data_IF_704485124830
#
_entry.id   IF_704485124830
#
_cell.length_a   1.000
_cell.length_b   1.000
_cell.length_c   1.000
_cell.angle_alpha   90.00
_cell.angle_beta   90.00
_cell.angle_gamma   90.00
#
_symmetry.space_group_name_H-M   'P 1'
#
loop_
_entity.id
_entity.type
_entity.pdbx_description
1 polymer ?
#
# COMPACT_ATOMS: atom_id res chain seq x y z
N UNK A 1 -2.13 32.66 37.01
CA UNK A 1 -0.89 32.23 37.67
C UNK A 1 -0.44 31.32 38.29
N UNK A 2 -0.12 29.98 38.34
CA UNK A 2 0.33 29.09 38.89
C UNK A 2 1.13 28.21 38.19
N UNK A 3 2.02 28.34 38.50
CA UNK A 3 3.69 27.75 37.89
C UNK A 3 3.78 26.45 38.39
N UNK A 4 3.79 25.72 37.93
CA UNK A 4 4.44 23.76 38.35
C UNK A 4 5.91 23.55 37.95
N UNK A 5 6.74 23.32 38.37
CA UNK A 5 8.12 22.98 37.99
C UNK A 5 7.83 21.04 37.51
N UNK A 6 8.60 21.37 36.49
CA UNK A 6 9.05 20.12 35.98
C UNK A 6 10.32 19.56 36.54
N UNK A 7 9.96 18.45 37.41
CA UNK A 7 10.96 17.75 37.89
C UNK A 7 12.16 16.82 37.26
N UNK A 8 13.65 17.25 36.80
CA UNK A 8 14.38 16.46 36.24
C UNK A 8 14.74 15.20 36.71
N UNK A 9 14.76 13.69 36.55
CA UNK A 9 15.13 12.68 36.53
C UNK A 9 16.65 12.60 36.78
N UNK A 10 17.58 12.10 37.00
CA UNK A 10 18.81 12.07 37.46
C UNK A 10 19.93 11.28 36.03
N UNK A 11 20.78 11.36 35.77
CA UNK A 11 21.50 10.67 34.59
C UNK A 11 21.96 9.26 35.62
N UNK A 12 21.99 8.51 34.99
CA UNK A 12 22.68 7.25 35.16
C UNK A 12 24.14 7.20 34.91
N UNK A 13 25.15 6.62 35.28
CA UNK A 13 26.40 7.00 35.19
C UNK A 13 26.94 5.42 35.16
N UNK A 14 27.36 5.54 33.50
CA UNK A 14 27.86 4.11 33.01
C UNK A 14 29.38 3.71 33.27
N UNK A 15 29.45 2.81 34.41
CA UNK A 15 30.60 2.30 34.30
C UNK A 15 31.33 1.85 32.85
N UNK A 16 32.39 1.83 32.95
CA UNK A 16 33.42 1.71 31.94
C UNK A 16 33.98 0.02 32.57
N UNK A 17 33.73 -0.80 31.60
CA UNK A 17 34.60 -2.53 32.43
C UNK A 17 35.75 -2.16 31.65
N UNK A 18 36.51 -2.10 31.55
CA UNK A 18 38.02 -2.27 31.15
C UNK A 18 38.49 -4.08 30.93
N UNK A 19 37.64 -4.98 29.73
CA UNK A 19 38.21 -5.83 29.56
C UNK A 19 39.47 -5.98 28.66
N UNK A 20 40.40 -6.82 28.80
CA UNK A 20 41.92 -7.08 28.29
C UNK A 20 42.07 -7.81 26.89
N UNK A 21 43.05 -7.22 26.00
CA UNK A 21 42.97 -8.16 24.89
C UNK A 21 43.46 -9.33 25.31
N UNK A 22 43.16 -10.29 24.76
CA UNK A 22 43.77 -11.83 24.34
C UNK A 22 43.54 -11.73 22.25
N UNK A 23 44.61 -11.90 22.15
CA UNK A 23 44.99 -12.25 20.69
C UNK A 23 44.79 -13.63 20.49
N UNK A 24 43.36 -14.18 19.78
CA UNK A 24 43.58 -15.15 18.99
C UNK A 24 43.59 -15.03 17.66
N UNK A 25 45.02 -15.72 17.05
CA UNK A 25 44.96 -16.19 15.63
C UNK A 25 43.77 -16.90 14.98
N UNK A 26 42.37 -16.97 14.68
CA UNK A 26 42.13 -17.84 13.87
C UNK A 26 42.10 -17.21 12.29
N UNK A 27 42.82 -18.86 11.78
CA UNK A 27 42.70 -19.17 10.33
C UNK A 27 41.34 -19.39 9.50
N UNK A 28 41.01 -17.55 8.89
CA UNK A 28 39.93 -17.46 7.83
C UNK A 28 39.42 -18.61 6.80
N UNK A 29 38.95 -19.52 7.19
CA UNK A 29 38.57 -20.53 5.81
C UNK A 29 37.39 -19.94 5.31
N UNK A 30 37.80 -19.34 3.71
CA UNK A 30 36.90 -18.70 3.33
C UNK A 30 35.75 -19.77 2.91
N UNK A 31 34.39 -20.08 3.55
CA UNK A 31 33.39 -20.76 2.52
C UNK A 31 33.27 -19.67 1.60
N UNK A 32 32.76 -20.70 0.71
CA UNK A 32 31.93 -19.62 -0.80
C UNK A 32 30.43 -19.33 -0.35
N UNK A 33 30.12 -18.52 -0.34
CA UNK A 33 29.01 -17.70 -0.12
C UNK A 33 27.99 -18.23 -0.98
N UNK A 34 26.91 -18.88 -0.78
CA UNK A 34 26.27 -19.59 -2.03
C UNK A 34 25.59 -18.54 -2.29
N UNK A 35 25.84 -18.12 -3.44
CA UNK A 35 24.82 -16.84 -3.93
C UNK A 35 23.09 -17.62 -4.21
N UNK A 36 22.32 -17.41 -3.81
CA UNK A 36 20.99 -18.44 -3.48
C UNK A 36 20.48 -18.04 -5.22
N UNK A 37 20.79 -18.55 -6.01
CA UNK A 37 20.28 -19.18 -7.15
C UNK A 37 18.86 -18.54 -7.57
N UNK A 38 18.80 -17.29 -8.29
CA UNK A 38 17.35 -16.58 -8.50
C UNK A 38 16.75 -17.58 -9.62
N UNK A 39 16.01 -18.49 -9.40
CA UNK A 39 14.96 -19.84 -10.00
C UNK A 39 14.30 -18.33 -10.91
N UNK A 40 15.17 -17.70 -11.92
CA UNK A 40 13.83 -16.53 -13.20
C UNK A 40 14.53 -17.28 -14.39
N UNK A 41 13.03 -17.41 -15.24
CA UNK A 41 13.77 -17.47 -16.56
C UNK A 41 14.58 -16.83 -16.95
N UNK A 42 15.89 -17.31 -17.92
CA UNK A 42 16.84 -16.42 -18.37
C UNK A 42 16.22 -15.97 -19.48
N UNK A 43 16.14 -14.65 -19.42
CA UNK A 43 16.09 -13.66 -20.73
C UNK A 43 17.06 -12.99 -21.70
N UNK A 44 16.73 -13.37 -22.76
CA UNK A 44 18.54 -12.72 -23.39
C UNK A 44 18.22 -11.62 -23.86
N UNK A 45 19.41 -10.98 -24.38
CA UNK A 45 19.71 -9.94 -24.64
C UNK A 45 18.73 -9.03 -26.17
N UNK A 46 18.65 -9.57 -27.03
CA UNK A 46 17.51 -9.42 -28.06
C UNK A 46 16.29 -8.98 -27.02
N UNK A 47 15.51 -9.88 -26.19
CA UNK A 47 14.49 -9.29 -25.16
C UNK A 47 14.62 -8.23 -24.96
N UNK A 48 15.76 -7.93 -23.84
CA UNK A 48 15.78 -6.97 -23.23
C UNK A 48 15.96 -5.53 -24.34
N UNK A 49 16.47 -5.72 -25.69
CA UNK A 49 16.46 -4.39 -26.64
C UNK A 49 14.76 -4.45 -27.26
N UNK A 50 14.46 -5.62 -27.54
CA UNK A 50 13.07 -5.31 -27.77
C UNK A 50 12.12 -4.64 -26.76
N UNK A 51 12.42 -5.06 -25.71
CA UNK A 51 11.54 -4.69 -24.30
C UNK A 51 12.20 -2.97 -24.52
N UNK A 52 13.39 -2.03 -24.33
CA UNK A 52 13.72 -0.89 -24.66
C UNK A 52 13.01 -0.09 -25.90
N UNK A 53 12.84 -1.12 -26.89
CA UNK A 53 12.35 -0.53 -27.67
C UNK A 53 10.53 0.04 -27.31
N UNK A 54 9.96 -0.63 -26.96
CA UNK A 54 8.29 -1.04 -25.88
C UNK A 54 8.63 0.61 -25.13
N UNK A 55 9.81 0.52 -24.40
CA UNK A 55 8.96 1.10 -23.13
C UNK A 55 9.59 2.38 -23.38
N UNK A 56 10.63 2.84 -24.46
CA UNK A 56 11.07 4.16 -25.08
C UNK A 56 9.68 4.91 -25.50
N UNK A 57 8.36 3.99 -26.45
CA UNK A 57 7.39 4.39 -26.73
C UNK A 57 6.60 4.06 -25.95
N UNK A 58 5.84 3.60 -25.10
CA UNK A 58 4.95 3.24 -23.90
C UNK A 58 4.99 3.68 -22.59
N UNK A 59 6.39 3.86 -21.83
CA UNK A 59 6.55 3.67 -20.11
C UNK A 59 6.95 5.04 -19.87
N UNK A 60 8.74 5.55 -20.71
CA UNK A 60 8.91 6.28 -20.89
C UNK A 60 8.55 7.85 -20.78
N UNK A 61 7.62 8.03 -20.96
CA UNK A 61 6.57 9.29 -20.93
C UNK A 61 6.59 9.57 -19.38
N UNK A 62 6.51 8.34 -18.19
CA UNK A 62 5.87 8.43 -16.95
C UNK A 62 7.27 8.16 -16.11
N UNK A 63 7.54 6.71 -16.61
CA UNK A 63 8.95 6.17 -15.75
C UNK A 63 10.26 7.26 -16.14
N UNK A 64 10.17 7.91 -17.32
CA UNK A 64 11.43 9.07 -17.59
C UNK A 64 12.13 7.96 -18.30
N UNK A 65 13.35 8.32 -19.16
CA UNK A 65 14.16 7.15 -19.89
C UNK A 65 15.24 6.58 -18.93
N UNK A 66 15.19 7.40 -18.04
CA UNK A 66 16.60 6.38 -17.24
C UNK A 66 15.96 5.76 -16.34
N UNK A 67 14.52 5.71 -16.58
CA UNK A 67 13.52 4.68 -15.33
C UNK A 67 13.72 4.98 -14.00
N UNK A 68 13.69 6.26 -13.52
CA UNK A 68 13.91 6.93 -12.63
C UNK A 68 12.56 7.13 -11.87
N UNK A 69 11.85 7.38 -12.81
CA UNK A 69 10.34 7.87 -12.59
C UNK A 69 9.99 9.13 -12.82
N UNK A 70 8.64 9.63 -12.16
CA UNK A 70 8.38 10.99 -11.98
C UNK A 70 6.58 11.57 -11.71
N UNK A 71 6.85 11.84 -10.98
CA UNK A 71 5.59 12.03 -10.03
C UNK A 71 5.07 11.11 -9.32
N UNK A 72 3.78 10.42 -10.22
CA UNK A 72 2.80 9.29 -9.06
C UNK A 72 4.06 8.16 -10.07
N UNK A 73 4.81 7.96 -11.37
CA UNK A 73 5.21 6.99 -11.58
C UNK A 73 6.68 6.37 -10.84
N UNK A 74 6.41 5.53 -10.32
CA UNK A 74 7.28 4.68 -9.30
C UNK A 74 8.78 4.80 -10.59
N UNK A 75 9.86 4.52 -9.79
CA UNK A 75 11.68 4.23 -10.22
C UNK A 75 11.45 2.61 -10.91
N UNK A 76 12.15 2.63 -11.91
CA UNK A 76 12.28 1.25 -12.54
C UNK A 76 13.15 0.42 -12.29
N UNK A 77 14.54 1.35 -12.69
CA UNK A 77 15.66 0.81 -11.50
C UNK A 77 16.28 1.56 -10.63
N UNK A 78 17.09 1.22 -9.76
CA UNK A 78 18.03 1.85 -8.43
C UNK A 78 17.75 0.35 -7.50
N UNK A 79 18.17 1.08 -5.84
CA UNK A 79 17.88 0.14 -4.75
C UNK A 79 16.26 0.35 -4.27
N UNK A 80 15.44 0.83 -4.40
CA UNK A 80 14.03 0.65 -4.16
C UNK A 80 13.36 -0.27 -5.36
N UNK A 81 13.63 -0.26 -6.28
CA UNK A 81 13.28 -1.48 -6.99
C UNK A 81 13.49 -2.79 -7.02
N UNK A 82 14.92 -2.71 -6.73
CA UNK A 82 15.56 -4.06 -6.02
C UNK A 82 15.08 -4.85 -4.97
N UNK A 83 14.49 -3.95 -3.71
CA UNK A 83 14.36 -4.14 -2.61
C UNK A 83 12.81 -4.65 -2.66
N UNK A 84 12.19 -4.05 -3.80
CA UNK A 84 10.53 -5.09 -3.51
C UNK A 84 10.69 -5.74 -5.11
N UNK A 85 11.55 -5.73 -5.78
CA UNK A 85 11.37 -6.91 -7.16
C UNK A 85 12.60 -7.60 -6.80
N UNK A 86 14.00 -7.86 -6.51
CA UNK A 86 15.18 -8.49 -5.80
C UNK A 86 14.53 -10.01 -5.50
N UNK A 87 13.82 -10.35 -4.36
CA UNK A 87 13.41 -11.46 -4.08
C UNK A 87 12.27 -12.44 -4.59
N UNK A 88 11.52 -11.43 -5.89
CA UNK A 88 10.00 -11.56 -6.36
C UNK A 88 10.40 -12.74 -7.44
N UNK A 89 9.15 -13.62 -8.12
CA UNK A 89 9.36 -13.98 -9.08
C UNK A 89 8.60 -13.08 -10.20
N UNK A 90 9.76 -13.44 -11.11
CA UNK A 90 10.03 -12.27 -12.55
C UNK A 90 8.34 -12.11 -13.24
N UNK A 91 7.52 -13.65 -12.80
CA UNK A 91 6.34 -13.36 -13.67
C UNK A 91 5.27 -12.48 -12.74
N UNK A 92 5.50 -12.04 -11.82
CA UNK A 92 4.69 -11.49 -10.89
C UNK A 92 4.93 -9.87 -11.25
N UNK A 93 5.84 -9.75 -12.00
CA UNK A 93 6.26 -8.27 -12.53
C UNK A 93 5.99 -8.30 -13.73
N UNK A 94 6.08 -9.24 -14.63
CA UNK A 94 5.02 -9.15 -16.30
C UNK A 94 3.81 -8.99 -16.03
N UNK A 95 3.39 -9.78 -15.07
CA UNK A 95 1.64 -9.96 -14.73
C UNK A 95 1.19 -8.49 -14.08
N UNK A 96 2.12 -7.91 -13.48
CA UNK A 96 2.06 -6.70 -12.97
C UNK A 96 2.11 -5.71 -14.23
N UNK A 97 3.23 -5.80 -15.30
CA UNK A 97 3.42 -4.77 -16.27
C UNK A 97 1.85 -4.91 -17.28
N UNK A 98 1.11 -6.21 -17.52
CA UNK A 98 0.33 -6.58 -18.83
C UNK A 98 -1.03 -6.35 -17.96
N UNK A 99 -1.27 -6.39 -16.30
CA UNK A 99 -2.65 -5.74 -16.06
C UNK A 99 -2.49 -4.41 -15.72
N UNK A 100 -1.79 -3.92 -15.33
CA UNK A 100 -1.81 -2.56 -14.65
C UNK A 100 -1.07 -1.72 -16.27
N UNK A 101 0.07 -2.12 -16.73
CA UNK A 101 0.23 -0.70 -17.81
C UNK A 101 0.15 -1.18 -19.32
N UNK A 102 0.25 0.05 -20.15
CA UNK A 102 0.14 1.36 -19.20
C UNK A 102 -1.16 2.09 -18.71
N UNK A 103 -1.71 2.62 -17.57
CA UNK A 103 -2.29 2.83 -17.19
C UNK A 103 -3.74 3.52 -17.50
N UNK A 104 -4.79 2.70 -17.42
CA UNK A 104 -6.32 2.37 -18.49
C UNK A 104 -6.19 2.00 -19.21
N UNK A 105 -4.61 1.13 -19.83
CA UNK A 105 -4.74 0.32 -21.10
C UNK A 105 -4.18 -0.74 -20.76
N UNK A 106 -4.47 -1.59 -19.68
CA UNK A 106 -3.61 -2.82 -19.32
C UNK A 106 -4.28 -4.20 -20.12
N UNK A 107 -3.13 -4.70 -20.70
CA UNK A 107 -3.46 -5.57 -21.82
C UNK A 107 -3.57 -5.14 -23.33
N UNK A 108 -3.23 -3.72 -23.42
CA UNK A 108 -3.29 -3.21 -24.96
C UNK A 108 -1.96 -3.98 -25.80
N UNK A 109 0.07 -3.95 -25.29
CA UNK A 109 0.76 -4.62 -25.42
C UNK A 109 -0.13 -5.75 -26.30
N UNK A 110 1.37 -5.72 -27.47
CA UNK A 110 1.36 -7.86 -27.77
C UNK A 110 1.91 -8.31 -26.42
N UNK A 111 1.37 -9.74 -26.85
CA UNK A 111 1.51 -10.72 -25.49
C UNK A 111 3.34 -10.76 -25.27
N UNK A 112 3.74 -10.61 -26.28
CA UNK A 112 5.45 -10.57 -26.03
C UNK A 112 6.17 -9.50 -25.94
N UNK A 113 5.46 -8.31 -25.62
CA UNK A 113 6.16 -7.03 -25.54
C UNK A 113 6.04 -6.99 -23.36
N UNK A 114 5.11 -7.76 -22.77
CA UNK A 114 5.29 -7.62 -21.29
C UNK A 114 6.68 -8.71 -21.09
N UNK A 115 7.32 -9.67 -21.52
CA UNK A 115 8.36 -10.56 -20.72
C UNK A 115 9.42 -9.56 -21.64
N UNK A 116 9.53 -9.19 -22.59
CA UNK A 116 10.49 -7.96 -23.61
C UNK A 116 10.75 -6.88 -22.37
N UNK A 117 9.81 -6.19 -22.06
CA UNK A 117 10.05 -5.05 -20.73
C UNK A 117 9.98 -5.64 -19.73
N UNK A 118 10.16 -7.16 -19.08
CA UNK A 118 10.55 -7.07 -17.86
C UNK A 118 12.09 -7.94 -18.01
N UNK A 119 12.52 -7.74 -19.05
CA UNK A 119 14.33 -8.10 -19.44
C UNK A 119 14.73 -6.92 -19.31
N UNK A 120 14.03 -5.53 -19.91
CA UNK A 120 14.82 -4.83 -20.05
C UNK A 120 14.89 -3.94 -18.67
N UNK A 121 13.75 -4.12 -18.26
CA UNK A 121 13.99 -3.33 -16.35
C UNK A 121 14.86 -4.39 -15.57
N UNK A 122 15.19 -5.66 -15.40
CA UNK A 122 15.72 -6.51 -14.60
C UNK A 122 17.24 -6.06 -15.38
N UNK A 123 17.14 -6.14 -16.43
CA UNK A 123 19.12 -5.65 -17.37
C UNK A 123 19.61 -4.28 -16.36
N UNK A 124 18.45 -3.58 -16.67
CA UNK A 124 19.27 -2.20 -16.42
C UNK A 124 19.05 -2.36 -14.11
N UNK A 125 18.78 -3.13 -14.10
CA UNK A 125 18.91 -3.54 -12.91
C UNK A 125 19.83 -4.12 -11.76
N UNK A 126 20.94 -4.81 -13.26
CA UNK A 126 22.29 -5.33 -13.08
C UNK A 126 21.48 -6.98 -13.32
N UNK A 127 20.21 -7.38 -13.47
CA UNK A 127 20.56 -8.80 -13.54
C UNK A 127 21.18 -9.49 -14.86
N UNK A 128 22.35 -10.67 -14.57
CA UNK A 128 22.33 -11.42 -15.65
C UNK A 128 21.50 -11.91 -16.79
N UNK A 129 21.90 -11.09 -18.38
CA UNK A 129 20.67 -12.05 -19.19
C UNK A 129 21.55 -13.62 -19.89
N UNK A 130 20.83 -14.34 -20.14
CA UNK A 130 21.78 -14.83 -21.12
C UNK A 130 21.73 -15.24 -22.60
N UNK A 131 22.93 -16.29 -22.65
CA UNK A 131 23.14 -15.53 -24.27
C UNK A 131 22.11 -17.02 -24.65
N UNK A 132 21.30 -16.16 -25.86
CA UNK A 132 20.42 -16.52 -26.64
C UNK A 132 20.35 -17.99 -26.91
N UNK A 133 19.28 -18.27 -26.09
CA UNK A 133 18.27 -19.20 -26.43
C UNK A 133 17.00 -19.64 -26.65
N UNK A 134 16.12 -19.76 -27.61
CA UNK A 134 14.75 -19.54 -27.64
C UNK A 134 14.02 -20.69 -26.67
N UNK A 135 13.44 -20.03 -25.67
CA UNK A 135 12.38 -21.28 -25.35
C UNK A 135 11.00 -19.65 -25.36
N UNK A 136 10.80 -19.56 -26.28
CA UNK A 136 8.87 -19.19 -26.44
C UNK A 136 8.71 -19.90 -25.10
N UNK A 137 7.40 -19.71 -23.74
CA UNK A 137 7.07 -19.93 -22.85
C UNK A 137 5.89 -20.37 -23.86
N UNK A 138 6.00 -21.86 -23.98
CA UNK A 138 5.18 -22.86 -24.47
C UNK A 138 3.63 -22.35 -23.39
N UNK A 139 2.48 -21.54 -23.74
CA UNK A 139 1.64 -21.49 -22.97
C UNK A 139 1.17 -22.75 -21.75
N UNK A 140 1.79 -23.10 -21.31
CA UNK A 140 1.19 -24.18 -20.69
C UNK A 140 -0.16 -23.44 -19.42
N UNK A 141 -0.99 -23.68 -19.86
CA UNK A 141 -2.04 -23.57 -19.70
C UNK A 141 -2.61 -23.77 -18.37
N UNK A 142 -2.13 -22.58 -17.73
CA UNK A 142 -2.76 -22.20 -16.22
C UNK A 142 -3.96 -22.87 -16.12
N UNK A 143 -4.09 -23.89 -15.58
CA UNK A 143 -5.24 -24.14 -15.10
C UNK A 143 -5.83 -22.87 -14.42
N UNK A 144 -7.03 -22.54 -15.18
CA UNK A 144 -7.88 -21.18 -14.88
C UNK A 144 -8.69 -21.32 -13.22
N UNK A 145 -7.71 -20.98 -12.21
CA UNK A 145 -8.64 -20.97 -11.04
C UNK A 145 -9.57 -20.06 -11.43
N UNK A 146 -10.51 -20.62 -11.45
CA UNK A 146 -12.09 -19.75 -11.22
C UNK A 146 -12.42 -18.71 -10.89
N UNK A 147 -11.70 -17.73 -10.72
CA UNK A 147 -11.80 -16.63 -9.97
C UNK A 147 -13.11 -16.37 -9.93
N UNK A 148 -13.51 -17.30 -8.76
CA UNK A 148 -15.27 -16.96 -8.26
C UNK A 148 -15.47 -15.46 -8.23
N UNK A 149 -15.98 -15.30 -9.60
CA UNK A 149 -17.23 -13.59 -9.07
C UNK A 149 -17.86 -13.83 -7.35
N UNK A 150 -16.58 -12.73 -6.89
CA UNK A 150 -17.15 -12.42 -5.60
C UNK A 150 -18.56 -12.26 -5.44
N UNK A 151 -19.54 -13.25 -4.95
CA UNK A 151 -20.74 -12.90 -4.41
C UNK A 151 -21.04 -11.57 -3.59
N UNK A 152 -22.33 -11.11 -3.54
CA UNK A 152 -22.18 -9.73 -3.01
C UNK A 152 -21.57 -9.52 -1.68
N UNK A 153 -21.27 -8.84 -1.44
CA UNK A 153 -20.04 -8.22 0.16
C UNK A 153 -19.45 -9.24 0.60
N UNK A 154 -18.29 -9.09 0.05
CA UNK A 154 -17.19 -10.33 0.72
C UNK A 154 -15.95 -9.40 1.67
N UNK A 155 -16.20 -9.87 2.67
CA UNK A 155 -15.25 -9.61 4.03
C UNK A 155 -13.97 -10.78 4.17
N UNK A 156 -12.96 -10.56 3.52
CA UNK A 156 -11.90 -11.49 4.25
C UNK A 156 -11.45 -11.21 5.57
N UNK A 157 -11.05 -12.00 6.41
CA UNK A 157 -10.39 -11.33 7.79
C UNK A 157 -9.30 -11.95 7.44
N UNK A 158 -7.89 -11.34 7.27
CA UNK A 158 -6.80 -12.58 7.86
C UNK A 158 -5.98 -11.97 9.41
N UNK A 159 -6.21 -11.02 9.72
CA UNK A 159 -5.76 -11.40 11.13
C UNK A 159 -6.94 -10.38 12.06
N UNK A 160 -7.16 -10.89 13.54
CA UNK A 160 -7.82 -10.12 14.70
C UNK A 160 -7.06 -8.95 15.11
N UNK A 161 -8.12 -7.94 15.04
CA UNK A 161 -7.42 -6.62 15.97
C UNK A 161 -8.06 -7.36 17.55
N UNK A 162 -7.13 -8.13 17.73
CA UNK A 162 -7.18 -8.66 19.14
C UNK A 162 -7.57 -7.40 20.14
N UNK A 163 -7.21 -5.78 20.36
CA UNK A 163 -7.60 -5.47 21.17
C UNK A 163 -8.03 -3.68 20.51
N UNK A 164 -9.23 -3.57 20.58
CA UNK A 164 -10.05 -2.17 20.09
C UNK A 164 -10.20 -1.44 21.31
N UNK A 165 -10.10 -0.03 21.06
CA UNK A 165 -10.57 0.93 22.04
C UNK A 165 -11.25 1.73 21.38
N UNK A 166 -12.62 1.97 21.56
CA UNK A 166 -13.94 2.24 21.03
C UNK A 166 -13.63 3.46 20.89
N UNK A 167 -13.93 4.57 19.86
CA UNK A 167 -13.79 5.75 20.03
C UNK A 167 -14.83 6.37 20.38
N UNK A 168 -14.68 7.32 21.22
CA UNK A 168 -16.15 8.09 21.88
C UNK A 168 -15.93 9.78 21.22
N UNK A 169 -16.62 10.23 21.55
CA UNK A 169 -16.93 12.11 21.32
C UNK A 169 -15.82 12.64 22.00
N UNK A 170 -15.50 12.20 22.91
CA UNK A 170 -14.08 12.45 23.69
C UNK A 170 -13.07 12.70 22.97
N UNK A 171 -12.96 11.36 22.52
CA UNK A 171 -11.82 10.92 21.75
C UNK A 171 -11.71 11.66 20.58
N UNK A 172 -13.01 12.23 19.64
CA UNK A 172 -12.92 12.81 18.33
C UNK A 172 -12.83 13.97 18.68
N UNK A 173 -13.11 14.74 19.67
CA UNK A 173 -12.60 16.17 20.18
C UNK A 173 -11.11 16.32 20.55
N UNK A 174 -10.58 15.16 21.21
CA UNK A 174 -9.14 16.08 22.02
C UNK A 174 -8.28 14.00 21.22
N UNK A 175 -7.70 13.60 20.13
CA UNK A 175 -7.53 12.47 20.09
C UNK A 175 -6.20 12.62 20.24
N UNK A 176 -5.32 11.37 20.68
CA UNK A 176 -4.12 10.65 20.84
C UNK A 176 -3.50 11.40 19.88
N UNK A 177 -1.89 11.99 20.02
CA UNK A 177 -0.99 12.49 19.05
C UNK A 177 -1.24 11.78 18.11
N UNK A 178 -0.93 10.19 18.18
CA UNK A 178 -0.54 9.28 17.50
C UNK A 178 -1.63 9.13 16.38
N UNK A 179 -3.12 9.23 16.73
CA UNK A 179 -4.37 9.09 15.63
C UNK A 179 -4.75 10.27 15.26
N UNK A 180 -4.67 9.52 14.42
CA UNK A 180 -5.99 10.07 12.81
C UNK A 180 -7.47 9.81 12.73
N UNK A 181 -8.48 10.14 13.60
CA UNK A 181 -10.19 9.84 13.43
C UNK A 181 -11.10 10.36 12.19
N UNK A 182 -10.66 11.29 11.55
CA UNK A 182 -11.62 12.23 10.93
C UNK A 182 -10.54 12.87 9.47
N UNK A 183 -10.90 13.54 8.46
CA UNK A 183 -10.78 13.93 7.32
C UNK A 183 -9.09 15.20 7.64
N UNK A 184 -9.03 15.59 8.76
CA UNK A 184 -8.23 16.75 8.95
C UNK A 184 -7.82 16.58 10.13
N UNK A 185 -7.97 14.98 10.95
CA UNK A 185 -7.57 15.16 12.43
C UNK A 185 -8.59 15.12 13.23
N UNK A 186 -9.07 16.42 13.30
CA UNK A 186 -10.07 17.49 14.09
C UNK A 186 -11.05 18.38 13.87
N UNK A 187 -11.81 18.56 14.58
CA UNK A 187 -13.08 19.44 13.69
C UNK A 187 -12.70 21.01 13.57
N UNK A 188 -11.84 21.58 13.85
CA UNK A 188 -11.13 22.45 13.40
C UNK A 188 -10.65 22.19 12.48
N UNK A 189 -10.26 21.23 11.89
CA UNK A 189 -9.25 21.08 10.15
C UNK A 189 -8.39 21.72 9.83
N UNK A 190 -7.81 22.11 11.00
CA UNK A 190 -6.21 22.52 10.89
C UNK A 190 -5.32 20.97 9.99
N UNK A 191 -5.74 19.96 9.81
CA UNK A 191 -4.97 19.07 9.70
C UNK A 191 -3.45 18.62 10.78
N UNK A 192 -3.18 19.32 11.28
CA UNK A 192 -2.36 19.58 11.93
C UNK A 192 -1.75 17.92 13.10
N UNK A 193 -0.70 17.27 12.76
CA UNK A 193 0.16 16.70 13.89
C UNK A 193 0.92 16.74 14.79
N UNK A 194 0.28 16.53 16.45
CA UNK A 194 1.47 16.58 17.31
C UNK A 194 2.59 16.40 17.57
N UNK A 195 2.82 15.58 16.73
CA UNK A 195 3.97 14.51 16.45
C UNK A 195 5.46 14.99 16.25
N UNK A 196 6.52 15.00 17.18
CA UNK A 196 7.59 15.56 16.96
C UNK A 196 8.71 14.66 16.19
N UNK A 197 8.11 13.28 16.45
CA UNK A 197 9.42 12.28 16.05
C UNK A 197 10.86 12.78 15.24
N UNK A 198 9.71 13.47 13.71
CA UNK A 198 9.95 13.58 12.85
C UNK A 198 9.84 15.12 12.67
N UNK A 199 11.36 15.74 12.74
CA UNK A 199 11.71 17.16 12.22
C UNK A 199 12.61 17.88 11.43
N UNK A 200 12.61 19.28 11.66
CA UNK A 200 13.64 19.69 10.51
C UNK A 200 15.10 19.12 10.71
N UNK A 201 15.31 19.01 11.49
CA UNK A 201 16.90 18.15 12.15
C UNK A 201 17.23 16.83 11.13
N UNK A 202 15.85 15.88 11.44
CA UNK A 202 16.12 14.05 10.89
C UNK A 202 14.91 14.00 9.64
N UNK A 203 14.61 14.80 9.03
CA UNK A 203 13.32 14.42 7.82
C UNK A 203 14.66 13.92 6.85
N UNK A 204 16.04 14.30 6.89
CA UNK A 204 16.51 13.73 5.60
C UNK A 204 16.97 12.43 5.76
N UNK A 205 16.89 11.58 7.06
CA UNK A 205 16.99 10.59 7.51
C UNK A 205 16.24 9.43 7.53
N UNK A 206 14.78 9.97 6.71
CA UNK A 206 13.56 9.37 6.17
C UNK A 206 14.18 8.17 5.69
N UNK A 207 13.62 6.88 5.95
CA UNK A 207 13.50 5.90 5.02
C UNK A 207 12.73 5.10 4.79
N UNK A 208 11.95 4.24 3.54
CA UNK A 208 10.70 3.46 3.22
C UNK A 208 10.57 2.49 3.94
N UNK A 209 9.40 2.35 5.03
CA UNK A 209 9.31 1.36 5.97
C UNK A 209 8.75 0.00 5.21
N UNK A 210 7.38 0.69 4.37
CA UNK A 210 6.92 -0.29 3.69
C UNK A 210 5.94 0.35 2.86
N UNK A 211 5.35 -0.34 1.76
CA UNK A 211 4.50 0.08 0.51
C UNK A 211 3.41 -0.91 0.52
N UNK A 212 2.56 -0.54 0.05
CA UNK A 212 0.94 -0.54 0.18
C UNK A 212 0.53 -0.68 -1.39
N UNK A 213 0.48 -1.27 -2.10
CA UNK A 213 -0.47 -1.42 -3.67
C UNK A 213 -1.50 -1.22 -3.39
N UNK A 214 -2.43 -0.44 -4.02
CA UNK A 214 -3.87 0.30 -4.07
C UNK A 214 -4.63 -0.68 -5.41
N UNK A 215 -5.90 -0.80 -5.07
CA UNK A 215 -6.25 -1.10 -6.66
C UNK A 215 -6.20 -0.16 -7.60
N UNK A 216 -6.39 -0.16 -8.76
CA UNK A 216 -6.41 0.55 -9.94
C UNK A 216 -7.67 1.32 -9.75
N UNK A 217 -7.27 2.85 -10.67
CA UNK A 217 -8.51 3.70 -10.10
C UNK A 217 -7.45 5.39 -9.61
N UNK A 218 -8.60 6.07 -9.30
CA UNK A 218 -8.38 7.02 -8.71
C UNK A 218 -8.36 7.20 -7.34
N UNK A 219 -7.57 7.34 -6.89
CA UNK A 219 -6.95 7.34 -5.46
C UNK A 219 -6.80 8.74 -4.72
N UNK A 220 -7.73 9.23 -3.58
CA UNK A 220 -7.77 10.55 -3.08
C UNK A 220 -8.10 10.09 -1.53
N UNK A 221 -7.93 8.70 -1.01
CA UNK A 221 -7.90 9.17 0.42
C UNK A 221 -7.43 9.52 1.31
N UNK A 222 -8.12 10.02 2.24
CA UNK A 222 -7.00 10.42 3.68
C UNK A 222 -7.35 8.88 4.62
N UNK A 223 -6.68 8.07 4.67
CA UNK A 223 -6.62 7.27 5.75
C UNK A 223 -6.77 7.83 7.65
N UNK A 224 -7.51 6.73 7.69
CA UNK A 224 -7.50 6.87 9.33
C UNK A 224 -6.64 6.18 10.25
N UNK A 225 -6.51 6.29 11.04
CA UNK A 225 -5.49 5.99 12.28
C UNK A 225 -5.99 5.25 13.45
N UNK A 226 -6.22 4.81 13.99
CA UNK A 226 -6.53 4.37 15.52
C UNK A 226 -6.04 2.95 16.27
N UNK A 227 -5.14 3.61 17.16
CA UNK A 227 -4.45 2.82 17.80
C UNK A 227 -3.68 1.63 17.42
N UNK A 228 -2.81 2.29 16.02
CA UNK A 228 -2.05 1.62 15.43
C UNK A 228 -2.96 0.65 13.99
N UNK A 229 -4.01 0.89 14.17
CA UNK A 229 -4.41 0.12 12.82
C UNK A 229 -4.53 1.79 11.73
N UNK A 230 -4.58 1.39 10.43
CA UNK A 230 -4.83 2.36 9.55
C UNK A 230 -5.70 1.27 8.39
N UNK A 231 -6.86 2.61 8.95
CA UNK A 231 -8.37 2.14 7.72
C UNK A 231 -8.04 3.19 6.30
N UNK A 232 -8.03 2.36 5.47
CA UNK A 232 -7.80 2.93 3.94
C UNK A 232 -9.12 2.77 2.84
N UNK A 233 -9.25 3.60 2.00
CA UNK A 233 -10.53 4.17 1.35
C UNK A 233 -9.66 3.59 -0.17
N UNK A 234 -10.36 2.41 -0.71
CA UNK A 234 -9.66 2.57 -2.12
C UNK A 234 -10.77 2.57 -3.29
N UNK A 235 -10.60 2.87 -4.33
CA UNK A 235 -11.42 3.12 -5.33
C UNK A 235 -12.27 1.82 -5.75
N UNK A 236 -13.75 1.62 -6.07
CA UNK A 236 -14.58 0.82 -6.20
C UNK A 236 -15.45 0.30 -4.85
N UNK A 237 -15.32 1.05 -3.78
CA UNK A 237 -15.78 0.71 -2.29
C UNK A 237 -15.54 -0.33 -1.68
N UNK A 238 -13.76 -0.30 -1.86
CA UNK A 238 -13.38 -1.42 -1.02
C UNK A 238 -12.31 -0.67 0.01
N UNK A 239 -12.51 -1.25 1.30
CA UNK A 239 -12.11 -0.54 2.56
C UNK A 239 -11.03 -1.69 2.92
N UNK A 240 -9.72 -1.52 3.56
CA UNK A 240 -8.70 -1.86 4.23
C UNK A 240 -8.27 -2.17 5.84
N UNK A 241 -8.26 -2.56 6.11
CA UNK A 241 -7.59 -2.69 7.31
C UNK A 241 -6.12 -2.48 7.57
N UNK A 242 -4.93 -1.96 7.56
CA UNK A 242 -3.22 -2.55 7.57
C UNK A 242 -3.01 -2.10 9.11
N UNK A 243 -2.41 -3.01 9.54
CA UNK A 243 -1.34 -2.80 10.78
C UNK A 243 0.10 -1.93 9.70
N UNK A 244 -0.77 -0.47 11.18
CA UNK A 244 0.57 0.82 10.62
C UNK A 244 1.88 0.98 10.45
N UNK A 245 2.44 -0.45 11.50
CA UNK A 245 4.25 -0.49 11.30
C UNK A 245 4.89 -0.89 10.29
N UNK A 246 3.91 -2.18 10.09
CA UNK A 246 4.56 -3.37 8.90
C UNK A 246 3.34 -3.04 7.81
N UNK A 247 2.58 -2.66 7.57
CA UNK A 247 1.72 -2.63 6.44
C UNK A 247 0.81 -4.07 5.81
N UNK A 248 0.62 -4.18 7.36
CA UNK A 248 0.10 -5.93 7.46
C UNK A 248 -1.45 -5.89 7.27
N UNK A 249 -1.86 -6.53 5.63
CA UNK A 249 -3.17 -6.64 5.82
C UNK A 249 -3.99 -7.53 6.83
N UNK A 250 -4.85 -6.80 7.70
CA UNK A 250 -5.68 -7.15 8.86
C UNK A 250 -6.95 -7.79 8.35
N UNK A 251 -7.68 -6.95 7.75
CA UNK A 251 -9.36 -7.11 6.98
C UNK A 251 -9.16 -6.05 5.52
N UNK A 252 -10.20 -6.88 4.75
CA UNK A 252 -10.44 -6.24 3.68
C UNK A 252 -12.09 -6.45 3.47
N UNK A 253 -12.66 -5.11 3.07
CA UNK A 253 -14.79 -5.31 2.65
C UNK A 253 -13.90 -5.04 1.47
N UNK A 254 -15.42 -5.79 0.53
CA UNK A 254 -15.50 -5.16 -0.81
C UNK A 254 -16.88 -4.80 -1.35
N UNK A 255 -17.33 -4.19 -1.67
CA UNK A 255 -19.10 -3.78 -1.82
C UNK A 255 -19.01 -3.62 -3.42
N UNK A 256 -19.44 -4.61 -4.08
CA UNK A 256 -19.54 -4.44 -6.01
C UNK A 256 -20.24 -3.48 -5.80
N UNK A 257 -19.87 -2.40 -7.49
CA UNK A 257 -20.42 -2.19 -7.89
C UNK A 257 -21.50 -2.61 -8.60
N UNK A 258 -22.91 -1.54 -8.78
CA UNK A 258 -23.91 -2.24 -9.84
C UNK A 258 -23.37 -1.56 -10.97
N UNK A 259 -23.78 -2.75 -11.92
CA UNK A 259 -23.12 -2.72 -13.34
C UNK A 259 -23.63 -0.91 -14.15
N UNK A 260 -22.64 -0.63 -14.74
CA UNK A 260 -22.66 0.60 -15.40
C UNK A 260 -22.29 1.51 -14.28
N UNK A 261 -22.17 1.31 -13.35
CA UNK A 261 -21.53 2.48 -12.10
C UNK A 261 -20.12 2.87 -12.10
N UNK A 262 -19.60 4.20 -13.13
CA UNK A 262 -18.03 3.67 -12.95
C UNK A 262 -17.72 4.42 -11.40
N UNK A 263 -16.71 3.72 -11.67
CA UNK A 263 -15.49 3.79 -9.80
C UNK A 263 -15.10 4.90 -9.88
N UNK A 264 -15.13 5.55 -8.66
CA UNK A 264 -14.68 7.05 -7.96
C UNK A 264 -14.20 7.03 -6.86
N UNK A 265 -13.00 8.14 -6.71
CA UNK A 265 -12.41 8.31 -5.30
C UNK A 265 -13.57 8.33 -4.18
N UNK A 266 -12.91 7.11 -3.19
CA UNK A 266 -13.66 6.97 -1.65
C UNK A 266 -12.82 8.08 -1.07
N UNK A 267 -12.96 9.35 -0.65
CA UNK A 267 -12.31 10.41 -0.07
C UNK A 267 -11.96 10.12 1.25
N UNK A 268 -12.74 9.55 2.40
CA UNK A 268 -12.78 9.73 3.14
C UNK A 268 -13.59 9.02 4.24
N UNK A 269 -13.24 8.03 5.11
CA UNK A 269 -14.35 7.32 6.15
C UNK A 269 -14.63 8.22 7.43
N UNK A 270 -15.36 7.60 8.28
CA UNK A 270 -15.30 8.51 9.55
C UNK A 270 -15.82 7.16 10.39
N UNK A 271 -15.18 7.38 12.05
CA UNK A 271 -15.31 6.38 12.67
C UNK A 271 -15.94 6.51 13.62
N UNK A 272 -16.64 6.08 14.72
CA UNK A 272 -17.21 5.88 16.03
C UNK A 272 -17.43 4.98 16.62
N UNK A 273 -17.29 4.91 18.01
CA UNK A 273 -17.51 3.51 19.13
C UNK A 273 -16.60 2.79 17.90
N UNK A 274 -17.28 1.18 17.87
CA UNK A 274 -16.10 0.39 17.09
C UNK A 274 -16.83 0.38 15.61
N UNK A 275 -16.95 1.21 14.91
CA UNK A 275 -17.67 1.31 13.81
C UNK A 275 -17.27 2.25 12.64
N UNK A 276 -16.66 1.78 11.41
CA UNK A 276 -16.57 2.41 10.65
C UNK A 276 -17.05 2.66 9.32
N UNK A 277 -17.48 3.86 8.99
CA UNK A 277 -18.57 4.36 8.23
C UNK A 277 -18.46 4.62 6.70
N UNK A 278 -18.57 4.03 6.05
CA UNK A 278 -18.19 4.20 4.51
C UNK A 278 -19.71 4.74 3.75
N UNK A 279 -19.62 5.93 3.02
CA UNK A 279 -20.73 6.52 2.38
C UNK A 279 -20.30 6.11 0.72
N UNK A 280 -20.71 4.69 0.23
CA UNK A 280 -20.86 4.12 -0.95
C UNK A 280 -21.41 4.58 -1.94
N UNK A 281 -20.43 4.66 -3.26
CA UNK A 281 -20.60 5.13 -4.81
C UNK A 281 -22.25 4.68 -5.52
N UNK A 282 -22.87 3.96 -4.89
CA UNK A 282 -23.68 3.11 -5.39
C UNK A 282 -25.90 3.84 -4.08
N UNK A 283 -24.99 5.13 -3.15
CA UNK A 283 -26.04 5.96 -2.57
C UNK A 283 -26.52 4.56 -1.53
N UNK A 284 -25.27 4.17 -0.58
CA UNK A 284 -25.60 3.62 0.82
C UNK A 284 -24.65 4.35 1.52
N UNK A 285 -25.14 4.31 2.85
CA UNK A 285 -24.46 4.32 3.99
C UNK A 285 -24.40 3.07 4.69
N UNK A 286 -22.71 2.73 4.84
CA UNK A 286 -22.34 1.10 5.48
C UNK A 286 -21.62 1.67 6.72
N UNK A 287 -22.05 0.89 7.43
CA UNK A 287 -21.40 0.48 9.06
C UNK A 287 -20.60 -0.88 8.69
N UNK A 288 -19.09 -0.79 9.12
CA UNK A 288 -18.45 -1.68 9.53
C UNK A 288 -18.28 -1.69 10.85
N UNK A 289 -17.89 -3.55 11.36
CA UNK A 289 -17.04 -3.59 12.04
C UNK A 289 -15.80 -3.34 12.16
N UNK A 290 -15.11 -1.97 12.74
CA UNK A 290 -14.07 -1.87 12.64
C UNK A 290 -12.86 -2.76 12.67
N UNK A 291 -12.91 -3.90 13.87
CA UNK A 291 -11.55 -5.24 14.18
C UNK A 291 -12.02 -5.93 12.95
N UNK A 292 -12.99 -6.36 12.42
CA UNK A 292 -13.26 -7.40 11.35
C UNK A 292 -13.72 -6.98 9.89
N UNK A 293 -13.46 -5.76 9.68
CA UNK A 293 -14.58 -5.40 8.36
C UNK A 293 -16.05 -5.95 8.29
N UNK A 294 -16.48 -6.52 9.03
CA UNK A 294 -18.11 -6.95 8.97
C UNK A 294 -19.03 -6.22 8.63
N UNK A 295 -19.77 -5.96 7.87
CA UNK A 295 -20.86 -5.26 7.52
C UNK A 295 -22.10 -5.30 9.31
N UNK A 296 -22.08 -4.46 9.68
CA UNK A 296 -23.10 -4.45 10.87
C UNK A 296 -24.26 -4.39 10.76
N UNK A 297 -24.36 -2.64 9.60
CA UNK A 297 -25.65 -2.53 8.58
C UNK A 297 -25.21 -1.85 7.68
N UNK A 298 -26.46 -1.36 6.72
CA UNK A 298 -26.05 -0.66 5.76
C UNK A 298 -27.94 0.44 5.51
N UNK A 299 -27.43 1.51 4.67
CA UNK A 299 -29.07 2.05 4.50
C UNK A 299 -28.90 2.71 3.35
N UNK A 300 -30.00 2.57 2.40
CA UNK A 300 -30.03 2.94 0.87
C UNK A 300 -29.93 4.45 1.53
N UNK A 301 -29.47 5.73 1.04
CA UNK A 301 -29.43 6.99 1.19
C UNK A 301 -30.55 7.90 0.33
N UNK A 302 -30.34 6.91 -1.33
CA UNK A 302 -30.94 7.92 -2.14
C UNK A 302 -30.92 6.53 -3.46
N UNK A 303 -31.27 7.17 -4.67
CA UNK A 303 -31.69 6.30 -5.72
C UNK A 303 -30.54 6.54 -6.72
N UNK A 304 -29.18 5.60 -6.87
CA UNK A 304 -27.98 5.97 -7.75
C UNK A 304 -28.63 5.93 -9.01
N UNK A 305 -29.59 5.05 -9.50
CA UNK A 305 -29.82 5.32 -11.17
C UNK A 305 -30.36 6.47 -11.05
N UNK A 306 -30.90 7.55 -10.05
CA UNK A 306 -31.34 9.13 -10.42
C UNK A 306 -30.70 10.15 -10.32
N UNK A 307 -29.02 9.43 -10.23
CA UNK A 307 -27.47 10.38 -10.31
C UNK A 307 -27.15 10.48 -9.15
N UNK A 308 -27.91 10.18 -7.99
CA UNK A 308 -27.25 10.48 -6.62
C UNK A 308 -26.27 9.38 -6.36
N UNK A 309 -24.91 9.41 -5.88
CA UNK A 309 -23.93 9.45 -5.64
C UNK A 309 -22.81 9.70 -4.64
N UNK A 310 -22.28 9.20 -4.07
CA UNK A 310 -21.23 9.70 -2.82
C UNK A 310 -20.06 9.89 -3.19
N UNK A 311 -19.04 10.84 -3.21
CA UNK A 311 -17.65 11.09 -3.54
C UNK A 311 -17.08 11.78 -2.88
N UNK A 312 -17.37 12.23 -1.50
CA UNK A 312 -17.21 12.43 -0.01
C UNK A 312 -17.77 11.91 1.01
N UNK A 313 -16.43 11.64 1.79
CA UNK A 313 -17.09 10.40 3.26
C UNK A 313 -17.80 11.21 4.16
N UNK A 314 -18.20 10.23 5.02
CA UNK A 314 -19.08 10.64 6.53
C UNK A 314 -18.47 11.52 7.10
N UNK A 315 -19.20 12.61 8.43
CA UNK A 315 -18.64 12.81 9.39
C UNK A 315 -19.22 12.35 10.57
N UNK A 316 -18.77 12.03 11.50
CA UNK A 316 -19.59 11.87 13.07
C UNK A 316 -19.41 12.74 13.90
N UNK A 317 -20.16 13.48 14.49
CA UNK A 317 -21.37 14.35 15.13
C UNK A 317 -21.81 14.24 16.39
N UNK A 318 -21.84 14.36 17.57
CA UNK A 318 -22.51 13.96 18.37
C UNK A 318 -23.08 12.60 18.39
N UNK A 319 -22.43 11.22 18.16
CA UNK A 319 -23.06 10.12 17.68
C UNK A 319 -23.83 10.19 16.55
N UNK A 320 -23.78 10.89 15.86
CA UNK A 320 -24.75 11.38 14.33
C UNK A 320 -23.96 11.31 13.23
N UNK A 321 -24.11 10.44 12.53
CA UNK A 321 -23.33 9.91 11.05
C UNK A 321 -24.05 11.41 10.49
N UNK A 322 -23.62 12.19 10.05
CA UNK A 322 -24.16 13.11 8.29
C UNK A 322 -23.09 13.01 6.70
N UNK A 323 -23.52 12.45 6.21
CA UNK A 323 -23.20 12.58 5.01
C UNK A 323 -23.71 13.66 4.34
#
# INVERSE_FOLDING_TARGET
MLTHPYERAPARRRRLVRVGLAAWFAVALSAPGSAAAQTGGTFTQAQAAAGRTVYEQSCAQCHMSDLTGAFEAPELAGPNFTRVWGARPVNELIDLIRVSMPPGQGGSLPDDAYPNLAAYILQANGSTLGPGGGASPAATAASRVAVSTPSATDTSTFANIETFVPVSEATLLDPDPGDWLMYRRTYDGWGYSPLDQINRDNVHELALAWVWSMPDGTNQPTPLVRDGVLYLANPGNVIQALEADTGTLLWEYRRPLPEGLRTVAVRNLAIFEEKLFLASRDAYLVALDARTGSVLWETRIADYQQGYTNSAGPLVVEGTVIN
#
